data_IF_584704903474
#
_entry.id   IF_584704903474
#
_cell.length_a   1.000
_cell.length_b   1.000
_cell.length_c   1.000
_cell.angle_alpha   90.00
_cell.angle_beta   90.00
_cell.angle_gamma   90.00
#
_symmetry.space_group_name_H-M   'P 1'
#
loop_
_entity.id
_entity.type
_entity.pdbx_description
1 polymer ?
#
# COMPACT_ATOMS: atom_id res chain seq x y z
N UNK A 1 -23.81 19.15 33.78
CA UNK A 1 -24.11 19.20 32.25
C UNK A 1 -25.28 20.04 31.34
N UNK A 2 -24.62 21.06 30.35
CA UNK A 2 -25.82 21.02 30.01
C UNK A 2 -26.94 20.51 28.72
N UNK A 3 -28.11 20.97 28.84
CA UNK A 3 -29.24 20.70 27.80
C UNK A 3 -28.37 19.94 26.29
N UNK A 4 -27.45 20.89 26.16
CA UNK A 4 -26.51 20.97 24.81
C UNK A 4 -25.75 19.87 24.30
N UNK A 5 -25.14 19.53 25.51
CA UNK A 5 -24.04 18.29 25.95
C UNK A 5 -24.72 16.89 25.93
N UNK A 6 -26.69 16.73 26.56
CA UNK A 6 -26.94 15.63 26.58
C UNK A 6 -27.73 15.60 24.96
N UNK A 7 -27.87 16.55 24.16
CA UNK A 7 -28.49 16.21 22.89
C UNK A 7 -27.37 16.05 21.91
N UNK A 8 -25.88 16.26 22.21
CA UNK A 8 -24.85 15.83 21.72
C UNK A 8 -24.43 14.29 22.04
N UNK A 9 -24.62 14.02 23.30
CA UNK A 9 -24.31 12.97 23.37
C UNK A 9 -25.17 11.85 22.98
N UNK A 10 -26.70 12.45 23.07
CA UNK A 10 -27.56 11.55 22.60
C UNK A 10 -27.60 11.11 20.77
N UNK A 11 -26.85 12.31 19.85
CA UNK A 11 -26.66 12.19 18.83
C UNK A 11 -25.40 11.30 18.52
N UNK A 12 -24.24 11.26 19.28
CA UNK A 12 -23.30 10.47 19.30
C UNK A 12 -23.57 9.48 19.67
N UNK A 13 -24.48 8.75 20.57
CA UNK A 13 -24.41 7.49 21.21
C UNK A 13 -24.82 6.62 20.17
N UNK A 14 -25.68 6.38 18.93
CA UNK A 14 -25.67 5.24 18.50
C UNK A 14 -24.29 5.40 17.71
N UNK A 15 -23.70 6.46 17.20
CA UNK A 15 -22.60 5.84 16.31
C UNK A 15 -21.49 5.24 17.28
N UNK A 16 -21.24 6.03 18.24
CA UNK A 16 -20.63 5.30 19.06
C UNK A 16 -20.39 3.54 19.37
N UNK A 17 -21.91 3.69 19.91
CA UNK A 17 -22.60 2.08 20.03
C UNK A 17 -21.97 1.04 19.19
N UNK A 18 -22.48 1.58 17.76
CA UNK A 18 -21.96 1.07 16.47
C UNK A 18 -20.27 0.93 16.46
N UNK A 19 -19.68 1.46 16.51
CA UNK A 19 -18.09 1.79 16.53
C UNK A 19 -18.01 0.52 17.42
N UNK A 20 -18.55 0.46 18.54
CA UNK A 20 -18.21 -0.37 20.15
C UNK A 20 -18.28 -1.87 19.23
N UNK A 21 -19.32 -1.91 18.75
CA UNK A 21 -19.91 -3.36 18.70
C UNK A 21 -19.09 -3.70 17.40
N UNK A 22 -19.29 -2.88 16.26
CA UNK A 22 -18.65 -3.77 15.00
C UNK A 22 -17.06 -3.65 15.27
N UNK A 23 -16.28 -2.60 15.62
CA UNK A 23 -15.09 -2.52 15.88
C UNK A 23 -14.21 -2.95 16.79
N UNK A 24 -14.95 -2.19 18.09
CA UNK A 24 -13.90 -2.82 19.19
C UNK A 24 -14.07 -4.24 19.65
N UNK A 25 -15.47 -4.34 19.43
CA UNK A 25 -15.50 -5.94 20.39
C UNK A 25 -14.95 -7.09 19.37
N UNK A 26 -14.72 -6.98 18.17
CA UNK A 26 -13.67 -7.58 17.03
C UNK A 26 -12.74 -7.54 17.55
N UNK A 27 -11.80 -6.42 17.80
CA UNK A 27 -10.51 -6.27 18.01
C UNK A 27 -10.05 -6.80 19.08
N UNK A 28 -10.73 -6.44 20.59
CA UNK A 28 -10.63 -7.28 21.72
C UNK A 28 -10.97 -8.67 21.33
N UNK A 29 -11.61 -9.27 20.90
CA UNK A 29 -11.78 -10.56 20.66
C UNK A 29 -10.60 -10.90 20.14
N UNK A 30 -10.00 -10.57 19.03
CA UNK A 30 -9.09 -10.82 18.13
C UNK A 30 -7.67 -10.88 18.89
N UNK A 31 -7.41 -10.26 20.03
CA UNK A 31 -6.69 -9.73 20.99
C UNK A 31 -6.38 -10.87 22.13
N UNK A 32 -7.63 -11.38 22.70
CA UNK A 32 -7.63 -12.35 23.48
C UNK A 32 -7.31 -14.11 22.47
N UNK A 33 -7.79 -14.21 21.74
CA UNK A 33 -7.79 -15.21 20.99
C UNK A 33 -6.75 -15.99 21.23
N UNK A 34 -5.38 -15.64 21.04
CA UNK A 34 -3.88 -16.48 21.18
C UNK A 34 -4.37 -16.79 22.46
N UNK A 35 -4.37 -16.46 23.34
CA UNK A 35 -4.52 -16.65 24.43
C UNK A 35 -5.36 -18.34 25.07
N UNK A 36 -6.35 -18.72 24.39
CA UNK A 36 -6.99 -20.03 24.42
C UNK A 36 -5.64 -20.74 24.16
N UNK A 37 -4.89 -20.93 23.18
CA UNK A 37 -3.51 -21.92 22.81
C UNK A 37 -2.65 -21.42 23.85
N UNK A 38 -2.54 -20.70 24.91
CA UNK A 38 -1.41 -20.19 25.57
C UNK A 38 -0.55 -19.02 24.88
N UNK A 39 0.50 -18.24 25.71
CA UNK A 39 0.71 -16.93 25.65
C UNK A 39 2.25 -16.88 24.44
N UNK A 40 2.46 -18.43 24.32
CA UNK A 40 3.26 -18.80 22.91
C UNK A 40 3.17 -18.29 21.91
N UNK A 41 1.69 -18.58 21.75
CA UNK A 41 0.78 -18.62 20.71
C UNK A 41 0.83 -16.72 20.00
N UNK A 42 0.97 -15.78 20.82
CA UNK A 42 1.41 -14.59 20.70
C UNK A 42 2.75 -14.31 19.66
N UNK A 43 3.51 -14.74 19.74
CA UNK A 43 5.33 -15.49 19.20
C UNK A 43 5.28 -16.15 18.14
N UNK A 44 4.18 -16.94 17.60
CA UNK A 44 4.05 -18.17 16.79
C UNK A 44 5.00 -17.46 15.57
N UNK A 45 4.91 -16.20 15.38
CA UNK A 45 5.17 -15.66 13.94
C UNK A 45 7.06 -15.80 14.17
N UNK A 46 7.48 -15.75 15.34
CA UNK A 46 8.99 -15.48 15.44
C UNK A 46 9.51 -17.16 16.20
N UNK A 47 8.82 -17.98 16.49
CA UNK A 47 8.60 -19.70 16.61
C UNK A 47 8.64 -20.24 15.72
N UNK A 48 7.95 -20.54 14.38
CA UNK A 48 7.97 -20.77 13.42
C UNK A 48 8.85 -20.14 12.20
N UNK A 49 9.54 -20.68 11.53
CA UNK A 49 10.46 -20.70 10.36
C UNK A 49 9.11 -20.08 9.31
N UNK A 50 8.34 -20.74 8.93
CA UNK A 50 7.18 -20.64 8.05
C UNK A 50 6.64 -19.16 8.15
N UNK A 51 6.17 -19.36 9.25
CA UNK A 51 5.81 -18.07 9.50
C UNK A 51 6.47 -16.67 9.74
N UNK A 52 7.95 -16.87 10.35
CA UNK A 52 8.58 -15.78 10.12
C UNK A 52 9.20 -15.77 8.34
N UNK A 53 9.47 -16.36 7.91
CA UNK A 53 9.65 -16.60 6.10
C UNK A 53 8.42 -15.84 4.88
N UNK A 54 7.28 -16.00 5.68
CA UNK A 54 5.68 -15.62 5.07
C UNK A 54 6.03 -13.93 5.49
N UNK A 55 6.66 -14.04 6.93
CA UNK A 55 6.19 -12.15 7.55
C UNK A 55 7.73 -11.70 6.74
N UNK A 56 8.77 -11.98 6.37
CA UNK A 56 10.03 -11.59 5.69
C UNK A 56 9.23 -10.96 4.42
N UNK A 57 8.40 -12.30 3.38
CA UNK A 57 8.45 -12.00 2.00
C UNK A 57 7.76 -10.82 1.84
N UNK A 58 6.59 -10.48 2.71
CA UNK A 58 5.92 -9.68 2.67
C UNK A 58 6.59 -8.51 3.37
N UNK A 59 7.30 -8.32 4.59
CA UNK A 59 8.11 -7.16 4.29
C UNK A 59 9.03 -6.46 3.13
N UNK A 60 9.26 -7.50 2.66
CA UNK A 60 10.72 -7.38 1.62
C UNK A 60 9.60 -6.96 0.42
N UNK A 61 8.52 -7.72 -0.11
CA UNK A 61 7.85 -7.38 -1.31
C UNK A 61 7.06 -5.85 -1.01
N UNK A 62 6.67 -5.74 0.44
CA UNK A 62 6.37 -4.37 0.48
C UNK A 62 7.16 -3.21 0.72
N UNK A 63 8.14 -3.48 0.87
CA UNK A 63 9.36 -2.11 0.78
C UNK A 63 9.57 -2.00 -0.69
N UNK A 64 9.90 -3.14 -1.50
CA UNK A 64 10.11 -3.18 -2.67
C UNK A 64 9.29 -2.32 -3.87
N UNK A 65 7.71 -2.59 -3.45
CA UNK A 65 7.08 -1.61 -4.15
C UNK A 65 6.89 -0.51 -3.73
N UNK A 66 7.20 0.13 -2.79
CA UNK A 66 6.75 1.13 -1.93
C UNK A 66 7.61 2.20 -2.58
N UNK A 67 9.56 1.59 -2.32
CA UNK A 67 10.35 2.51 -3.05
C UNK A 67 10.23 2.42 -4.57
N UNK A 68 9.85 1.90 -5.59
CA UNK A 68 9.34 1.67 -6.45
C UNK A 68 8.22 2.71 -7.06
N UNK A 69 7.40 2.44 -6.08
CA UNK A 69 6.49 3.52 -6.40
C UNK A 69 6.59 4.54 -5.88
N UNK A 70 7.19 4.93 -5.09
CA UNK A 70 7.58 6.62 -4.46
C UNK A 70 8.55 7.09 -5.98
N UNK A 71 9.46 6.15 -6.39
CA UNK A 71 10.30 6.64 -7.65
C UNK A 71 9.75 7.07 -8.63
N UNK A 72 8.76 6.24 -9.15
CA UNK A 72 7.74 6.17 -10.51
C UNK A 72 6.52 7.11 -10.51
N UNK A 73 6.07 7.28 -9.15
CA UNK A 73 5.12 7.65 -8.83
C UNK A 73 5.60 9.61 -8.62
N UNK A 74 6.52 9.58 -7.88
CA UNK A 74 7.31 10.68 -7.79
C UNK A 74 7.77 11.15 -9.82
N UNK A 75 8.19 10.77 -10.11
CA UNK A 75 8.97 11.18 -11.69
C UNK A 75 7.85 11.77 -12.16
N UNK A 76 6.92 10.45 -12.34
CA UNK A 76 5.56 10.91 -13.24
C UNK A 76 4.53 12.18 -12.40
N UNK A 77 4.56 12.08 -11.34
CA UNK A 77 3.75 13.39 -10.89
C UNK A 77 4.43 14.34 -10.94
N UNK A 78 5.22 14.77 -10.61
CA UNK A 78 6.62 16.22 -10.89
C UNK A 78 6.29 16.59 -12.09
N UNK A 79 6.57 15.35 -12.58
CA UNK A 79 6.57 15.94 -14.28
C UNK A 79 4.88 16.25 -14.90
N UNK A 80 4.49 15.73 -14.61
CA UNK A 80 2.49 16.23 -14.68
C UNK A 80 1.96 17.59 -14.22
N UNK A 81 2.58 17.67 -12.84
CA UNK A 81 2.26 18.41 -12.44
C UNK A 81 2.81 20.28 -12.70
N UNK A 82 4.20 20.12 -13.46
CA UNK A 82 4.91 20.57 -14.28
C UNK A 82 5.03 21.36 -15.83
N UNK A 83 4.17 19.64 -16.28
CA UNK A 83 4.08 20.26 -18.00
C UNK A 83 2.10 20.84 -18.27
N UNK A 84 1.67 21.59 -19.20
CA UNK A 84 0.39 21.75 -19.57
C UNK A 84 1.23 21.54 -20.92
N UNK A 85 -0.05 20.27 -21.24
CA UNK A 85 -0.46 19.64 -22.32
C UNK A 85 -1.54 19.44 -23.03
N UNK A 86 -2.16 19.35 -24.32
CA UNK A 86 -3.28 19.02 -24.39
C UNK A 86 -3.71 17.77 -23.99
N UNK A 87 -4.71 17.36 -23.49
CA UNK A 87 -5.11 15.69 -23.35
C UNK A 87 -4.68 15.17 -21.66
N UNK A 88 -3.90 16.25 -20.96
CA UNK A 88 -3.63 16.37 -19.53
C UNK A 88 -4.71 15.52 -18.74
N UNK A 89 -5.45 16.05 -18.37
CA UNK A 89 -6.73 15.54 -17.80
C UNK A 89 -7.32 14.26 -17.91
N UNK A 90 -7.54 14.19 -19.22
CA UNK A 90 -7.61 12.69 -19.89
C UNK A 90 -6.66 11.82 -19.15
N UNK A 91 -5.59 11.59 -19.34
CA UNK A 91 -4.66 11.28 -18.85
C UNK A 91 -4.66 10.48 -16.87
N UNK A 92 -4.49 11.83 -16.36
CA UNK A 92 -5.12 11.78 -15.02
C UNK A 92 -6.06 11.18 -14.60
N UNK A 93 -7.17 11.08 -15.09
CA UNK A 93 -8.21 10.12 -15.37
C UNK A 93 -8.18 9.06 -15.75
N UNK A 94 -7.38 8.49 -16.72
CA UNK A 94 -7.12 7.01 -17.13
C UNK A 94 -6.17 6.53 -16.10
N UNK A 95 -4.94 7.35 -15.56
CA UNK A 95 -4.07 6.75 -14.64
C UNK A 95 -4.68 6.16 -12.94
N UNK A 96 -6.45 6.99 -12.65
CA UNK A 96 -6.29 6.65 -11.83
C UNK A 96 -7.49 5.76 -11.80
N UNK A 97 -8.23 4.99 -12.83
CA UNK A 97 -8.53 3.94 -13.65
C UNK A 97 -8.21 2.98 -12.62
N UNK A 98 -7.60 1.78 -12.35
CA UNK A 98 -7.06 0.96 -11.84
C UNK A 98 -7.43 0.79 -10.02
N UNK A 99 -7.45 2.36 -9.78
CA UNK A 99 -8.01 2.49 -8.54
C UNK A 99 -9.22 2.61 -8.14
N UNK A 100 -9.68 1.66 -9.28
CA UNK A 100 -11.68 1.26 -8.94
C UNK A 100 -11.61 -0.03 -9.29
N UNK A 101 -10.67 -0.70 -9.40
CA UNK A 101 -10.62 -2.69 -9.36
C UNK A 101 -10.25 -2.79 -8.13
N UNK A 102 -11.34 -4.40 -7.54
CA UNK A 102 -10.79 -4.75 -6.74
C UNK A 102 -9.62 -5.70 -6.79
N UNK A 103 -8.64 -5.95 -5.72
CA UNK A 103 -7.36 -6.60 -5.69
C UNK A 103 -7.49 -7.82 -6.56
N UNK A 104 -8.87 -8.41 -6.53
CA UNK A 104 -8.91 -10.05 -7.14
C UNK A 104 -8.96 -9.67 -8.94
N UNK A 105 -9.49 -8.33 -9.27
CA UNK A 105 -9.41 -8.16 -10.87
C UNK A 105 -8.24 -7.69 -11.23
N UNK A 106 -7.37 -7.00 -10.28
CA UNK A 106 -6.07 -6.80 -10.32
C UNK A 106 -5.31 -7.93 -10.77
N UNK A 107 -5.13 -8.64 -9.96
CA UNK A 107 -4.37 -10.66 -9.83
C UNK A 107 -4.64 -10.92 -11.69
N UNK A 108 -6.17 -10.40 -11.71
CA UNK A 108 -6.54 -11.76 -12.79
C UNK A 108 -6.35 -10.97 -14.50
N UNK A 109 -6.09 -9.33 -13.99
CA UNK A 109 -5.34 -8.97 -15.45
C UNK A 109 -3.81 -9.41 -15.40
N UNK A 110 -3.07 -8.88 -14.44
CA UNK A 110 -1.69 -9.95 -13.95
C UNK A 110 -1.66 -11.35 -15.05
N UNK A 111 -2.72 -12.16 -14.48
CA UNK A 111 -2.93 -13.51 -14.91
C UNK A 111 -3.21 -13.30 -16.60
N UNK A 112 -3.92 -12.44 -17.20
CA UNK A 112 -4.02 -12.34 -18.32
C UNK A 112 -2.82 -11.93 -19.62
N UNK A 113 -2.24 -11.03 -18.34
CA UNK A 113 -0.74 -10.42 -18.95
C UNK A 113 0.26 -11.43 -19.13
N UNK A 114 0.22 -12.22 -18.06
CA UNK A 114 1.69 -12.85 -17.98
C UNK A 114 1.44 -13.97 -17.17
N UNK A 115 -0.02 -14.85 -17.61
CA UNK A 115 -0.16 -16.41 -17.40
C UNK A 115 0.40 -16.96 -18.00
N UNK A 116 0.07 -18.42 -17.97
CA UNK A 116 0.09 -19.26 -19.06
C UNK A 116 -0.56 -19.75 -20.49
N UNK A 117 -1.68 -18.73 -20.54
CA UNK A 117 -2.29 -18.37 -21.88
C UNK A 117 -2.32 -17.00 -21.53
N UNK A 118 -1.45 -16.32 -21.56
CA UNK A 118 -1.92 -14.61 -21.55
C UNK A 118 -0.50 -14.33 -22.33
N UNK A 119 -0.85 -12.78 -22.50
CA UNK A 119 -0.83 -12.33 -23.96
C UNK A 119 0.92 -12.27 -24.49
N UNK A 120 1.67 -11.61 -22.96
CA UNK A 120 3.26 -12.38 -23.02
C UNK A 120 3.55 -13.43 -23.47
N UNK A 121 3.29 -14.59 -23.22
CA UNK A 121 3.49 -16.09 -23.63
C UNK A 121 2.91 -16.47 -24.82
N UNK A 122 1.95 -15.68 -25.54
CA UNK A 122 1.66 -15.67 -26.86
C UNK A 122 3.12 -15.47 -28.00
N UNK A 123 2.81 -13.76 -27.35
CA UNK A 123 4.07 -12.74 -28.25
C UNK A 123 5.31 -13.87 -28.12
N UNK A 124 5.65 -14.24 -26.82
CA UNK A 124 6.77 -14.65 -26.93
C UNK A 124 6.95 -15.94 -27.50
N UNK A 125 6.21 -16.98 -27.41
CA UNK A 125 5.99 -17.91 -28.50
C UNK A 125 6.24 -17.89 -30.19
N UNK A 126 5.85 -16.44 -30.53
CA UNK A 126 5.16 -15.88 -31.70
C UNK A 126 6.90 -15.73 -32.44
N UNK A 127 7.40 -14.87 -31.03
CA UNK A 127 8.90 -14.59 -31.15
C UNK A 127 9.84 -15.09 -31.25
N UNK A 128 9.71 -17.43 -31.01
CA UNK A 128 10.22 -18.48 -31.25
C UNK A 128 11.18 -18.17 -29.99
N UNK A 129 10.62 -17.41 -28.73
CA UNK A 129 11.60 -17.93 -27.37
C UNK A 129 10.80 -18.43 -26.40
N UNK A 130 9.92 -19.14 -27.00
CA UNK A 130 9.33 -19.99 -26.02
C UNK A 130 8.08 -19.74 -25.45
N UNK A 131 7.07 -20.27 -24.36
CA UNK A 131 6.41 -19.43 -23.58
C UNK A 131 6.77 -18.87 -22.31
N UNK A 132 6.84 -17.54 -21.89
CA UNK A 132 7.56 -16.68 -21.26
C UNK A 132 6.08 -16.62 -20.14
N UNK A 133 6.40 -17.16 -19.08
CA UNK A 133 5.33 -16.70 -17.68
C UNK A 133 5.42 -16.03 -16.31
N UNK A 134 4.94 -15.35 -16.13
CA UNK A 134 5.51 -14.03 -15.04
C UNK A 134 4.68 -14.44 -13.92
N UNK A 135 3.10 -13.93 -14.24
CA UNK A 135 1.82 -13.80 -13.50
C UNK A 135 2.55 -14.40 -12.00
N UNK A 136 2.66 -15.74 -11.92
CA UNK A 136 2.59 -16.94 -10.96
C UNK A 136 3.66 -16.67 -10.02
N UNK A 137 3.88 -15.88 -8.87
CA UNK A 137 4.80 -15.70 -7.96
C UNK A 137 5.43 -13.95 -7.47
N UNK A 138 6.74 -14.15 -7.37
CA UNK A 138 6.74 -13.02 -6.55
C UNK A 138 6.66 -11.75 -8.07
N UNK A 139 7.25 -11.87 -8.95
CA UNK A 139 6.62 -10.95 -10.15
C UNK A 139 6.04 -10.65 -10.23
N UNK A 140 4.98 -11.24 -10.67
CA UNK A 140 3.48 -10.89 -10.98
C UNK A 140 2.63 -10.22 -9.63
N UNK A 141 3.40 -11.03 -8.28
CA UNK A 141 2.68 -10.09 -7.12
C UNK A 141 3.64 -8.73 -6.83
N UNK A 142 4.68 -8.38 -7.21
CA UNK A 142 5.21 -6.92 -7.28
C UNK A 142 4.64 -6.30 -8.32
N UNK A 143 4.45 -6.74 -9.44
CA UNK A 143 3.61 -5.79 -10.57
C UNK A 143 2.08 -6.01 -10.19
N UNK A 144 1.34 -6.66 -9.78
CA UNK A 144 0.21 -6.39 -9.47
C UNK A 144 -0.21 -5.39 -8.15
N UNK A 145 0.97 -5.37 -6.77
CA UNK A 145 0.99 -4.58 -5.65
C UNK A 145 1.16 -3.08 -6.54
N UNK A 146 2.47 -2.82 -7.13
CA UNK A 146 3.10 -1.66 -8.43
C UNK A 146 1.53 -1.47 -9.04
N UNK A 147 0.71 -1.72 -9.49
CA UNK A 147 -0.64 -1.46 -10.04
C UNK A 147 -1.40 -0.33 -9.44
N UNK A 148 -1.91 -1.03 -8.45
CA UNK A 148 -2.66 -0.37 -8.13
C UNK A 148 -2.15 0.75 -6.61
N UNK A 149 -0.94 0.60 -6.59
CA UNK A 149 -0.33 1.73 -5.45
C UNK A 149 0.20 2.60 -6.91
N UNK A 150 0.73 2.95 -7.91
CA UNK A 150 0.86 3.68 -8.43
C UNK A 150 0.22 4.93 -8.90
N UNK A 151 -1.07 4.50 -9.12
CA UNK A 151 -1.94 5.62 -9.96
C UNK A 151 -2.12 6.46 -8.08
N UNK A 152 -2.19 6.01 -6.76
CA UNK A 152 -2.31 6.99 -6.18
C UNK A 152 -1.01 7.71 -5.99
N UNK A 153 0.18 7.55 -5.81
CA UNK A 153 1.78 8.11 -6.14
C UNK A 153 1.74 9.14 -7.12
N UNK A 154 1.22 8.70 -7.92
CA UNK A 154 0.88 10.32 -9.10
C UNK A 154 0.31 10.78 -8.78
N UNK A 155 -1.21 10.44 -8.31
CA UNK A 155 -2.43 11.97 -7.79
C UNK A 155 -1.69 12.84 -6.87
N UNK A 156 -1.14 11.44 -5.64
CA UNK A 156 -0.40 12.64 -4.65
C UNK A 156 1.09 13.46 -5.14
N UNK A 157 1.80 12.79 -5.47
CA UNK A 157 2.86 13.75 -6.14
C UNK A 157 2.59 15.08 -6.76
N UNK A 158 1.33 14.65 -8.07
CA UNK A 158 1.12 15.77 -8.91
C UNK A 158 -0.21 16.68 -7.95
N UNK A 159 -0.31 16.64 -7.26
CA UNK A 159 -1.70 17.75 -6.12
C UNK A 159 -0.41 18.48 -4.95
N UNK A 160 1.06 17.71 -4.74
CA UNK A 160 1.51 18.28 -3.91
C UNK A 160 3.06 18.98 -4.72
N UNK A 161 3.38 18.27 -5.53
CA UNK A 161 3.98 19.56 -6.41
C UNK A 161 3.32 20.64 -7.33
N UNK A 162 1.87 19.93 -7.76
CA UNK A 162 1.26 21.51 -8.02
C UNK A 162 1.23 22.64 -6.88
N UNK A 163 1.19 22.26 -5.91
CA UNK A 163 0.80 23.28 -4.70
C UNK A 163 2.14 23.70 -4.47
N UNK A 164 2.62 23.84 -4.90
CA UNK A 164 4.66 24.17 -4.86
C UNK A 164 4.85 25.54 -5.49
N UNK A 165 5.31 27.09 -4.68
CA UNK A 165 5.79 27.65 -5.27
C UNK A 165 6.79 27.68 -6.58
N UNK A 166 6.42 28.22 -7.74
CA UNK A 166 7.17 27.98 -9.24
C UNK A 166 8.35 28.49 -9.00
N UNK A 167 8.16 30.26 -8.18
CA UNK A 167 9.37 31.10 -7.99
C UNK A 167 10.39 30.29 -7.11
N UNK A 168 10.19 29.70 -6.37
CA UNK A 168 11.68 28.80 -6.03
C UNK A 168 12.17 28.09 -6.72
N UNK A 169 11.95 27.38 -7.74
CA UNK A 169 12.73 27.01 -9.29
C UNK A 169 13.45 27.72 -10.00
N UNK A 170 12.42 29.00 -10.30
CA UNK A 170 12.73 30.08 -11.16
C UNK A 170 13.66 30.76 -10.48
N UNK A 171 13.76 31.09 -9.29
CA UNK A 171 15.17 31.55 -8.24
C UNK A 171 16.39 30.97 -8.05
N UNK A 172 16.26 29.51 -8.16
CA UNK A 172 17.46 28.53 -8.29
C UNK A 172 17.57 28.56 -9.94
N UNK A 173 16.83 28.32 -10.47
CA UNK A 173 17.42 28.63 -12.22
C UNK A 173 18.26 29.74 -12.49
N UNK A 174 17.75 30.90 -12.28
CA UNK A 174 18.42 32.81 -11.78
C UNK A 174 19.72 32.33 -11.76
N UNK A 175 19.82 31.56 -10.51
CA UNK A 175 21.19 32.06 -9.62
C UNK A 175 21.96 30.36 -10.49
N UNK A 176 21.22 29.70 -11.52
CA UNK A 176 22.19 29.51 -12.38
C UNK A 176 22.43 27.52 -12.07
N UNK A 177 21.29 27.22 -11.35
CA UNK A 177 21.57 25.96 -10.82
C UNK A 177 20.91 25.05 -11.95
N UNK A 178 21.65 23.89 -11.83
CA UNK A 178 21.47 22.51 -13.31
C UNK A 178 19.58 22.23 -12.36
N UNK A 179 19.24 20.90 -13.75
CA UNK A 179 17.92 20.45 -13.12
C UNK A 179 18.02 19.62 -12.58
N UNK A 180 19.36 18.83 -11.87
CA UNK A 180 19.86 18.14 -11.05
C UNK A 180 19.85 18.88 -9.25
N UNK A 181 20.43 20.01 -9.65
CA UNK A 181 20.27 21.01 -7.82
C UNK A 181 19.17 21.60 -7.72
N UNK A 182 18.37 21.49 -9.17
CA UNK A 182 16.74 22.04 -8.87
C UNK A 182 16.08 20.91 -8.18
N UNK A 183 16.00 19.76 -8.27
CA UNK A 183 15.84 18.68 -8.09
C UNK A 183 16.09 18.51 -6.72
N UNK A 184 17.24 18.42 -6.17
CA UNK A 184 18.18 17.89 -4.97
C UNK A 184 17.24 19.42 -3.61
N UNK A 185 17.96 20.48 -4.51
CA UNK A 185 17.39 21.81 -3.08
C UNK A 185 16.17 21.84 -3.25
N UNK A 186 15.67 22.12 -3.84
CA UNK A 186 13.67 22.44 -4.02
C UNK A 186 13.33 21.63 -4.08
N UNK A 187 12.85 20.80 -5.21
CA UNK A 187 11.79 19.18 -4.70
C UNK A 187 12.36 18.17 -3.71
N UNK A 188 12.76 17.83 -3.49
CA UNK A 188 13.26 16.56 -2.50
C UNK A 188 12.99 17.19 -1.20
N UNK A 189 13.41 18.23 -0.69
CA UNK A 189 13.17 18.82 0.39
C UNK A 189 11.84 19.46 0.38
N UNK A 190 11.31 19.92 -0.45
CA UNK A 190 9.81 20.39 -0.43
C UNK A 190 8.71 19.23 -0.48
N UNK A 191 8.70 18.01 -0.93
CA UNK A 191 8.06 16.65 -1.24
C UNK A 191 7.94 15.73 0.06
N UNK A 192 9.39 16.13 0.87
CA UNK A 192 9.77 15.22 1.55
C UNK A 192 8.42 14.70 2.51
N UNK A 193 7.79 14.96 3.25
CA UNK A 193 6.63 15.09 4.22
C UNK A 193 5.98 14.21 3.34
N UNK A 194 5.28 14.56 2.24
CA UNK A 194 4.09 13.84 0.92
C UNK A 194 5.14 12.58 0.80
N UNK A 195 6.23 12.15 0.47
CA UNK A 195 7.17 11.51 0.19
C UNK A 195 6.80 10.11 1.52
N UNK A 196 7.28 11.07 2.56
CA UNK A 196 6.44 9.81 3.75
C UNK A 196 5.29 9.88 3.73
N UNK A 197 4.33 10.43 3.66
CA UNK A 197 2.94 10.10 4.46
C UNK A 197 2.75 8.81 2.64
N UNK A 198 2.79 9.23 1.69
CA UNK A 198 2.66 8.73 0.66
C UNK A 198 2.80 7.15 0.89
N UNK A 199 4.58 7.28 0.94
CA UNK A 199 5.49 5.63 1.44
C UNK A 199 4.96 5.28 2.41
N UNK A 200 4.67 5.52 3.69
CA UNK A 200 4.04 4.83 4.43
C UNK A 200 2.23 4.35 4.49
N UNK A 201 1.58 5.03 3.66
CA UNK A 201 0.48 4.50 2.75
C UNK A 201 0.32 3.43 2.23
N UNK A 202 1.40 3.37 1.39
CA UNK A 202 1.64 2.35 0.01
C UNK A 202 2.30 1.48 0.95
N UNK A 203 2.92 1.19 1.58
CA UNK A 203 3.60 0.24 2.41
C UNK A 203 2.54 -0.62 3.26
N UNK A 204 1.85 0.45 3.46
CA UNK A 204 0.72 -0.37 4.76
C UNK A 204 -0.55 -1.07 3.77
N UNK A 205 -0.75 -0.32 3.01
CA UNK A 205 -1.41 -0.95 1.76
C UNK A 205 -1.34 -2.36 1.31
N UNK A 206 0.36 -2.22 0.97
CA UNK A 206 1.01 -3.53 0.15
C UNK A 206 0.97 -4.70 1.37
N UNK A 207 1.25 -4.31 3.11
CA UNK A 207 1.26 -5.45 3.93
C UNK A 207 -0.15 -5.92 3.92
N UNK A 208 -1.35 -5.53 3.82
CA UNK A 208 -2.42 -5.93 3.45
C UNK A 208 -3.11 -6.66 2.49
N UNK A 209 -2.57 -6.13 1.11
CA UNK A 209 -2.89 -6.95 -0.12
C UNK A 209 -3.29 -8.22 0.41
N UNK A 210 -4.52 -8.53 0.75
CA UNK A 210 -5.27 -10.21 0.36
C UNK A 210 -5.50 -10.47 -1.20
N UNK A 211 -6.34 -9.36 -1.63
CA UNK A 211 -6.98 -9.92 -2.87
C UNK A 211 -6.27 -10.15 -4.15
N UNK A 212 -5.69 -9.54 -4.39
CA UNK A 212 -4.17 -9.63 -5.51
C UNK A 212 -3.15 -10.68 -5.15
N UNK A 213 -2.59 -11.10 -3.88
CA UNK A 213 -1.71 -11.96 -3.24
C UNK A 213 -3.07 -13.39 -3.74
N UNK A 214 -4.30 -13.87 -3.43
CA UNK A 214 -4.83 -14.49 -3.49
C UNK A 214 -5.32 -15.20 -4.80
N UNK A 215 -5.11 -14.07 -5.90
CA UNK A 215 -4.93 -14.59 -7.18
C UNK A 215 -3.65 -15.20 -7.46
N UNK A 216 -2.57 -14.45 -7.59
CA UNK A 216 -1.01 -14.55 -7.91
C UNK A 216 -0.28 -15.20 -6.87
N UNK A 217 -0.59 -15.11 -5.71
CA UNK A 217 0.62 -16.00 -4.97
C UNK A 217 0.59 -17.86 -4.85
N UNK A 218 0.52 -18.19 -5.94
CA UNK A 218 0.53 -19.74 -6.27
C UNK A 218 1.81 -20.47 -5.27
N UNK A 219 3.12 -19.95 -5.63
CA UNK A 219 4.37 -20.24 -5.27
C UNK A 219 5.15 -20.03 -4.29
N UNK A 220 4.68 -18.35 -3.82
CA UNK A 220 5.31 -17.36 -2.76
C UNK A 220 4.25 -17.00 -1.85
N UNK A 221 5.04 -17.42 -0.74
CA UNK A 221 3.86 -17.22 0.75
C UNK A 221 3.98 -15.98 1.18
N UNK A 222 3.10 -15.52 1.15
CA UNK A 222 3.12 -13.60 1.63
C UNK A 222 2.13 -13.79 3.24
N UNK A 223 1.88 -13.04 4.15
CA UNK A 223 1.49 -13.28 5.36
C UNK A 223 -0.39 -13.23 5.12
N UNK A 224 -0.33 -12.18 4.20
CA UNK A 224 -2.16 -12.24 4.31
C UNK A 224 -3.16 -13.70 3.70
N UNK A 225 -2.02 -14.19 3.26
CA UNK A 225 -2.13 -15.62 2.59
C UNK A 225 -2.25 -16.51 3.94
N UNK A 226 -1.02 -16.65 4.57
CA UNK A 226 -0.87 -17.76 5.78
C UNK A 226 -2.03 -17.53 6.40
N UNK A 227 -2.34 -16.21 6.73
CA UNK A 227 -3.44 -15.53 7.72
C UNK A 227 -4.83 -16.59 7.47
N UNK A 228 -5.06 -16.41 6.26
CA UNK A 228 -6.70 -17.22 5.18
C UNK A 228 -6.14 -18.29 5.67
N UNK A 229 -5.16 -18.86 5.19
CA UNK A 229 -5.27 -20.43 5.07
C UNK A 229 -5.07 -21.39 6.98
N UNK A 230 -4.90 -20.43 7.56
CA UNK A 230 -4.96 -20.62 9.20
C UNK A 230 -6.19 -20.67 9.42
N UNK A 231 -6.55 -19.27 9.37
CA UNK A 231 -8.46 -19.07 9.69
C UNK A 231 -9.25 -20.79 9.16
N UNK A 232 -8.89 -20.55 7.74
CA UNK A 232 -10.29 -20.61 6.61
C UNK A 232 -10.00 -22.30 6.58
N UNK A 233 -8.94 -22.57 6.13
CA UNK A 233 -8.52 -24.12 5.62
C UNK A 233 -7.82 -25.16 7.05
N UNK A 234 -7.69 -24.75 7.94
CA UNK A 234 -6.83 -24.93 9.13
C UNK A 234 -7.47 -24.60 10.49
N UNK A 235 -8.81 -23.88 10.52
CA UNK A 235 -9.42 -23.76 11.12
C UNK A 235 -8.80 -23.54 12.42
N UNK A 236 -7.40 -23.16 12.43
CA UNK A 236 -6.52 -22.02 13.75
C UNK A 236 -7.10 -20.76 14.05
N UNK A 237 -7.95 -20.65 14.52
CA UNK A 237 -8.27 -18.91 14.97
C UNK A 237 -7.20 -18.59 15.81
N UNK A 238 -6.93 -19.10 16.82
CA UNK A 238 -5.94 -18.39 17.32
C UNK A 238 -4.44 -18.18 17.00
N UNK A 239 -4.11 -19.03 16.09
CA UNK A 239 -2.76 -18.36 15.46
C UNK A 239 -3.08 -17.79 14.17
N UNK A 240 -4.43 -17.63 13.21
CA UNK A 240 -5.00 -16.55 12.52
C UNK A 240 -4.54 -15.62 13.30
N UNK A 241 -5.55 -15.09 14.36
CA UNK A 241 -5.56 -14.06 15.14
C UNK A 241 -4.22 -13.96 15.49
N UNK A 242 -2.72 -14.22 16.05
CA UNK A 242 -1.54 -13.98 16.32
C UNK A 242 -0.93 -13.49 15.11
N UNK A 243 -1.03 -14.23 13.85
CA UNK A 243 -0.57 -13.45 12.81
C UNK A 243 -0.99 -12.04 12.32
N UNK A 244 -2.50 -11.93 12.82
CA UNK A 244 -3.14 -11.09 12.45
C UNK A 244 -2.71 -9.88 13.19
N UNK A 245 -2.53 -9.98 14.72
CA UNK A 245 -2.09 -9.16 15.29
C UNK A 245 -0.24 -8.45 14.76
N UNK A 246 0.50 -9.48 14.71
CA UNK A 246 1.90 -8.90 13.98
C UNK A 246 1.73 -7.97 13.07
N UNK A 247 0.91 -8.49 12.12
CA UNK A 247 0.84 -7.83 10.73
C UNK A 247 -0.09 -5.95 11.02
N UNK A 248 -0.68 -6.28 11.70
CA UNK A 248 -1.62 -5.21 12.37
C UNK A 248 -0.43 -3.89 13.03
N UNK A 249 0.09 -4.56 13.76
CA UNK A 249 1.16 -4.04 14.43
C UNK A 249 2.44 -3.31 13.77
N UNK A 250 2.96 -4.04 13.30
CA UNK A 250 4.07 -3.49 12.05
C UNK A 250 3.17 -2.40 10.82
N UNK A 251 2.17 -2.59 10.39
CA UNK A 251 1.50 -1.84 9.69
C UNK A 251 0.72 -0.60 10.59
N UNK A 252 0.38 -0.59 11.67
CA UNK A 252 0.40 0.65 12.56
C UNK A 252 1.66 1.45 12.95
N UNK A 253 2.74 0.68 13.37
CA UNK A 253 4.03 1.63 14.26
C UNK A 253 4.56 2.01 12.54
N UNK A 254 4.55 1.71 11.43
CA UNK A 254 5.12 1.88 10.26
C UNK A 254 4.06 2.97 9.86
N UNK A 255 2.72 3.84 10.27
CA UNK A 255 2.24 4.39 9.75
C UNK A 255 2.45 5.57 11.18
N UNK A 256 2.51 5.05 12.12
CA UNK A 256 2.56 6.06 13.38
C UNK A 256 4.08 7.17 13.02
N UNK A 257 5.32 6.17 12.89
CA UNK A 257 6.43 6.67 12.62
C UNK A 257 6.47 7.77 11.92
N UNK A 258 6.12 7.42 10.15
CA UNK A 258 5.64 8.14 9.42
C UNK A 258 4.89 9.55 9.54
N UNK A 259 4.09 9.45 10.42
CA UNK A 259 3.38 10.35 10.78
C UNK A 259 4.19 11.43 12.18
N UNK A 260 4.90 10.61 12.83
CA UNK A 260 6.21 11.35 13.87
C UNK A 260 7.10 12.31 12.62
N UNK A 261 7.73 11.61 11.92
CA UNK A 261 8.43 11.86 10.84
C UNK A 261 8.11 13.45 9.86
N UNK A 262 6.97 12.96 9.56
CA UNK A 262 6.27 13.93 8.85
C UNK A 262 6.04 15.39 9.62
N UNK A 263 6.20 15.53 11.11
CA UNK A 263 5.81 16.78 11.55
C UNK A 263 4.22 17.50 11.45
N UNK A 264 4.20 18.27 12.24
CA UNK A 264 2.38 18.88 12.51
C UNK A 264 1.75 19.25 11.65
N UNK A 265 2.63 19.54 10.40
CA UNK A 265 2.00 20.23 9.21
C UNK A 265 1.28 18.41 7.74
N UNK A 266 1.78 17.73 8.66
CA UNK A 266 1.07 16.27 8.02
C UNK A 266 -0.14 15.70 8.57
N UNK A 267 -0.40 16.19 9.55
CA UNK A 267 -1.91 16.16 10.36
C UNK A 267 -2.83 16.15 9.99
N UNK A 268 -3.14 17.07 8.81
CA UNK A 268 -4.63 17.72 7.86
C UNK A 268 -4.46 17.60 6.37
N UNK A 269 -3.63 16.37 6.03
CA UNK A 269 -4.04 15.79 4.60
C UNK A 269 -4.63 14.69 4.59
#
# INVERSE_FOLDING_TARGET
MTTRSRLLAACAAPAVAFFAAFWLLPVVRLMVLPADKGWATYFAVLLDSRYLFSLFNTLALSVAVTLVTLLLGGLVGITLARQRFTGRQLLLSLLTLPLSFPGVIIGFFIILLGGRQGLVADVTEWLGLGRTTFAYGLTGLFLGYLYFSLPRAIATYTAAAGAMDAQLEEAARSLGASRWQVAKDVWIPALAQTTLACGAIVFATSMGAFGTAFTLASKFEVLPITIYNEFTNYANFALAASLSITLGLITWFSLWLARHAAGPAGAGA
#
